data_IF_082189827459
#
_entry.id   IF_082189827459
#
_cell.length_a   1.000
_cell.length_b   1.000
_cell.length_c   1.000
_cell.angle_alpha   90.00
_cell.angle_beta   90.00
_cell.angle_gamma   90.00
#
_symmetry.space_group_name_H-M   'P 1'
#
loop_
_entity.id
_entity.type
_entity.pdbx_description
1 polymer ?
#
# COMPACT_ATOMS: atom_id res chain seq x y z
N UNK A 1 13.47 16.05 5.10
CA UNK A 1 13.82 16.05 4.01
C UNK A 1 14.55 15.54 3.22
N UNK A 2 14.92 14.58 2.01
CA UNK A 2 16.12 14.46 1.63
C UNK A 2 15.91 14.71 -0.05
N UNK A 3 17.50 14.07 -0.07
CA UNK A 3 17.41 14.58 -1.27
C UNK A 3 17.77 13.16 -2.94
N UNK A 4 16.88 12.78 -3.75
CA UNK A 4 16.72 11.97 -5.08
C UNK A 4 17.85 12.26 -5.66
N UNK A 5 18.92 11.25 -5.32
CA UNK A 5 20.32 11.18 -5.85
C UNK A 5 20.15 10.82 -7.42
N UNK A 6 19.18 9.48 -7.56
CA UNK A 6 18.93 9.43 -9.36
C UNK A 6 17.70 8.86 -8.64
N UNK A 7 17.04 8.65 -10.17
CA UNK A 7 15.80 8.16 -11.08
C UNK A 7 15.89 7.24 -11.98
N UNK A 8 15.88 6.10 -11.61
CA UNK A 8 15.79 5.05 -13.12
C UNK A 8 14.60 4.59 -13.04
N UNK A 9 14.51 4.42 -14.36
CA UNK A 9 13.05 3.63 -15.01
C UNK A 9 13.09 1.70 -15.47
N UNK A 10 12.59 1.67 -15.55
CA UNK A 10 12.52 -0.11 -16.31
C UNK A 10 11.49 -0.30 -17.03
N UNK A 11 11.68 -0.93 -17.86
CA UNK A 11 10.71 -1.98 -18.38
C UNK A 11 10.04 -2.88 -17.55
N UNK A 12 9.01 -3.33 -17.79
CA UNK A 12 8.04 -4.42 -16.96
C UNK A 12 8.96 -5.78 -17.48
N UNK A 13 9.21 -5.95 -18.45
CA UNK A 13 9.89 -7.26 -18.47
C UNK A 13 11.67 -7.47 -18.19
N UNK A 14 11.81 -6.19 -17.74
CA UNK A 14 13.47 -6.33 -17.37
C UNK A 14 14.05 -7.59 -16.56
N UNK A 15 15.01 -8.33 -16.55
CA UNK A 15 15.25 -9.44 -16.06
C UNK A 15 16.61 -9.11 -15.15
N UNK A 16 17.70 -8.25 -15.84
CA UNK A 16 19.14 -7.92 -15.53
C UNK A 16 18.81 -6.81 -14.42
N UNK A 17 19.35 -6.89 -13.13
CA UNK A 17 19.33 -5.78 -12.64
C UNK A 17 20.87 -4.96 -11.98
N UNK A 18 21.80 -6.05 -12.45
CA UNK A 18 23.29 -5.98 -12.04
C UNK A 18 24.06 -4.77 -12.60
N UNK A 19 23.68 -4.12 -13.16
CA UNK A 19 24.56 -3.03 -13.18
C UNK A 19 23.33 -1.51 -12.67
N UNK A 20 22.27 -1.57 -12.35
CA UNK A 20 21.74 -0.93 -11.55
C UNK A 20 21.68 -1.18 -10.03
N UNK A 21 22.33 -2.04 -9.83
CA UNK A 21 23.37 -2.44 -8.13
C UNK A 21 24.49 -1.86 -8.71
N UNK A 22 25.06 -2.09 -9.39
CA UNK A 22 26.60 -1.34 -9.62
C UNK A 22 26.72 0.29 -9.40
N UNK A 23 24.90 0.76 -9.76
CA UNK A 23 25.39 1.95 -9.90
C UNK A 23 24.65 2.56 -8.42
N UNK A 24 24.16 1.84 -7.92
CA UNK A 24 23.99 1.88 -6.62
C UNK A 24 24.99 1.88 -5.41
N UNK A 25 25.72 0.65 -5.91
CA UNK A 25 26.85 0.53 -5.04
C UNK A 25 27.91 1.96 -4.92
N UNK A 26 27.96 2.10 -6.04
CA UNK A 26 28.98 3.24 -6.24
C UNK A 26 28.21 4.96 -5.93
N UNK A 27 27.04 5.02 -5.97
CA UNK A 27 26.50 6.21 -5.33
C UNK A 27 26.17 6.21 -3.82
N UNK A 28 26.27 5.17 -3.51
CA UNK A 28 26.19 4.90 -1.75
C UNK A 28 25.04 5.87 -0.94
N UNK A 29 23.74 5.45 -1.39
CA UNK A 29 23.11 6.43 -1.21
C UNK A 29 22.10 5.64 0.50
N UNK A 30 21.89 6.73 1.55
CA UNK A 30 21.25 6.38 2.28
C UNK A 30 20.46 5.06 2.53
N UNK A 31 19.42 5.43 1.54
CA UNK A 31 18.07 4.29 1.11
C UNK A 31 17.95 3.99 -0.29
N UNK A 32 17.19 3.28 -0.77
CA UNK A 32 17.10 2.94 -1.93
C UNK A 32 15.19 2.82 -1.45
N UNK A 33 14.33 3.62 -2.47
CA UNK A 33 13.15 3.36 -2.84
C UNK A 33 12.71 2.75 -4.00
N UNK A 34 11.80 1.51 -3.99
CA UNK A 34 11.86 0.52 -4.91
C UNK A 34 10.44 0.95 -5.51
N UNK A 35 10.04 1.07 -6.30
CA UNK A 35 8.83 1.29 -7.16
C UNK A 35 8.10 0.24 -8.38
N UNK A 36 9.37 -0.96 -8.21
CA UNK A 36 9.16 -2.00 -9.29
C UNK A 36 7.64 -2.58 -9.38
N UNK A 37 7.25 -3.33 -9.99
CA UNK A 37 5.89 -4.28 -9.97
C UNK A 37 6.47 -5.45 -11.60
N UNK A 38 5.19 -6.65 -10.97
CA UNK A 38 5.26 -7.57 -11.83
C UNK A 38 6.49 -8.63 -11.66
N UNK A 39 6.73 -8.97 -12.99
CA UNK A 39 7.88 -10.04 -12.91
C UNK A 39 9.79 -9.44 -12.39
N UNK A 40 9.70 -8.29 -12.66
CA UNK A 40 10.89 -7.20 -12.46
C UNK A 40 11.16 -7.34 -11.35
N UNK A 41 10.35 -6.86 -10.26
CA UNK A 41 10.75 -6.90 -8.65
C UNK A 41 11.56 -7.80 -8.09
N UNK A 42 10.62 -9.03 -8.46
CA UNK A 42 11.05 -9.99 -7.84
C UNK A 42 12.88 -10.96 -8.09
N UNK A 43 13.62 -9.90 -9.59
CA UNK A 43 14.76 -10.20 -9.84
C UNK A 43 15.73 -9.30 -9.38
N UNK A 44 15.02 -7.77 -9.29
CA UNK A 44 15.53 -7.26 -8.47
C UNK A 44 15.88 -7.52 -7.13
N UNK A 45 14.93 -8.17 -6.63
CA UNK A 45 14.89 -8.24 -5.05
C UNK A 45 16.25 -9.96 -4.99
N UNK A 46 16.34 -10.49 -5.67
CA UNK A 46 17.01 -11.57 -5.54
C UNK A 46 18.61 -11.11 -5.96
N UNK A 47 18.81 -10.16 -6.72
CA UNK A 47 19.89 -9.86 -7.20
C UNK A 47 20.75 -8.77 -6.21
N UNK A 48 19.85 -8.09 -5.24
CA UNK A 48 19.65 -7.08 -4.67
C UNK A 48 20.40 -7.97 -3.22
N UNK A 49 20.44 -9.45 -3.18
CA UNK A 49 20.24 -9.43 -1.78
C UNK A 49 21.56 -10.71 -2.37
N UNK A 50 21.99 -11.32 -3.76
CA UNK A 50 23.08 -11.71 -4.12
C UNK A 50 24.26 -11.08 -4.61
N UNK A 51 23.94 -9.71 -4.71
CA UNK A 51 25.53 -8.86 -4.43
C UNK A 51 25.61 -8.02 -2.78
N UNK A 52 25.01 -9.10 -1.87
CA UNK A 52 25.25 -8.48 -0.32
C UNK A 52 24.87 -7.42 -0.35
N UNK A 53 23.57 -6.90 -1.07
CA UNK A 53 23.41 -5.29 -0.49
C UNK A 53 22.57 -5.27 0.43
N UNK A 54 22.23 -6.04 1.30
CA UNK A 54 20.99 -5.96 2.14
C UNK A 54 21.73 -6.36 3.25
N UNK A 55 21.44 -5.61 3.94
CA UNK A 55 22.52 -5.13 5.10
C UNK A 55 23.69 -3.71 4.90
N UNK A 56 23.49 -3.83 3.93
CA UNK A 56 24.78 -2.31 3.70
C UNK A 56 24.00 -1.13 3.35
N UNK A 57 22.50 -1.41 2.33
CA UNK A 57 21.97 -0.02 2.26
C UNK A 57 20.15 -0.27 2.52
N UNK A 58 19.43 0.25 3.62
CA UNK A 58 18.36 -0.03 3.94
C UNK A 58 17.42 -0.04 2.10
N UNK A 59 16.55 -0.83 2.03
CA UNK A 59 15.55 -1.02 0.86
C UNK A 59 14.10 -1.14 1.20
N UNK A 60 13.19 0.23 0.89
CA UNK A 60 12.20 0.65 0.96
C UNK A 60 10.83 0.23 -0.42
N UNK A 61 10.65 -0.47 -0.32
CA UNK A 61 9.42 -0.42 -1.31
C UNK A 61 7.67 0.13 -1.16
N UNK A 62 7.19 0.82 -2.27
CA UNK A 62 5.78 1.04 -1.91
C UNK A 62 4.80 -0.18 -2.76
N UNK A 63 5.40 -1.41 -3.61
CA UNK A 63 4.81 -2.32 -4.16
C UNK A 63 5.12 -3.89 -3.71
N UNK A 64 6.24 -3.65 -2.94
CA UNK A 64 6.72 -5.31 -1.87
C UNK A 64 5.66 -5.61 -1.20
N UNK A 65 5.32 -6.98 -1.62
CA UNK A 65 4.40 -7.28 -0.71
C UNK A 65 3.11 -7.60 -1.24
N UNK A 66 2.54 -6.88 -2.55
CA UNK A 66 1.32 -6.61 -2.77
C UNK A 66 0.98 -8.40 -3.53
N UNK A 67 1.82 -8.58 -3.86
CA UNK A 67 1.70 -10.20 -5.00
C UNK A 67 2.09 -11.23 -3.76
N UNK A 68 2.45 -11.45 -2.51
CA UNK A 68 3.04 -11.72 -1.38
C UNK A 68 4.17 -12.25 -1.67
N UNK A 69 5.32 -11.23 -2.37
CA UNK A 69 6.40 -11.44 -2.38
C UNK A 69 7.61 -12.05 -1.03
N UNK A 70 6.81 -11.47 -0.05
CA UNK A 70 8.02 -11.83 0.89
C UNK A 70 7.41 -13.56 1.49
N UNK A 71 6.79 -14.13 0.85
CA UNK A 71 5.90 -15.68 1.50
C UNK A 71 6.55 -16.48 -0.37
N UNK A 72 7.01 -15.51 -0.75
CA UNK A 72 7.78 -16.78 -1.86
C UNK A 72 9.39 -16.86 -2.03
N UNK A 73 10.15 -15.01 -1.89
CA UNK A 73 11.48 -14.96 -1.27
C UNK A 73 12.02 -15.66 -0.21
N UNK A 74 12.83 -16.43 0.19
CA UNK A 74 14.11 -16.54 1.06
C UNK A 74 14.10 -15.48 2.20
N UNK A 75 13.94 -15.87 3.23
CA UNK A 75 14.61 -14.94 4.19
C UNK A 75 15.66 -14.01 4.17
N UNK A 76 16.85 -14.42 3.52
CA UNK A 76 17.62 -13.96 2.43
C UNK A 76 17.55 -13.02 1.53
N UNK A 77 16.71 -13.01 1.03
CA UNK A 77 15.99 -12.13 -0.17
C UNK A 77 15.12 -11.11 0.29
N UNK A 78 14.40 -11.43 1.39
CA UNK A 78 13.43 -10.40 1.67
C UNK A 78 13.32 -9.61 3.20
N UNK A 79 13.95 -10.58 3.98
CA UNK A 79 13.97 -10.17 5.44
C UNK A 79 14.83 -8.59 5.24
N UNK A 80 14.40 -7.04 6.03
CA UNK A 80 14.42 -5.75 6.42
C UNK A 80 14.15 -5.27 5.20
N UNK A 81 13.50 -5.15 4.66
CA UNK A 81 12.71 -4.39 3.32
C UNK A 81 11.40 -4.31 3.99
N UNK A 82 11.50 -2.63 3.78
CA UNK A 82 10.48 -1.99 4.59
C UNK A 82 9.13 -1.69 3.55
N UNK A 83 7.98 -1.69 4.31
CA UNK A 83 6.72 -1.45 3.19
C UNK A 83 6.00 -0.35 3.52
N UNK A 84 5.37 0.25 3.54
CA UNK A 84 4.32 1.04 3.98
C UNK A 84 3.00 1.17 3.39
N UNK A 85 1.80 0.59 4.17
CA UNK A 85 0.42 0.26 3.71
C UNK A 85 -0.51 0.71 5.20
N UNK A 86 -1.71 0.46 4.44
CA UNK A 86 -2.95 1.07 5.08
C UNK A 86 -3.82 -0.52 5.43
N UNK A 87 -2.71 -1.85 5.59
CA UNK A 87 -3.25 -3.01 5.87
C UNK A 87 -1.70 -4.13 5.69
N UNK A 88 -1.47 -4.96 7.18
CA UNK A 88 -0.79 -5.99 6.52
C UNK A 88 -1.93 -6.91 7.34
N UNK A 89 -1.86 -8.45 6.75
CA UNK A 89 -2.48 -9.30 6.94
C UNK A 89 -2.01 -9.86 9.14
N UNK A 90 -0.98 -9.65 9.84
CA UNK A 90 -0.29 -9.38 10.16
C UNK A 90 -0.98 -8.75 11.82
N UNK A 91 -1.67 -7.49 11.17
CA UNK A 91 -2.36 -6.31 12.15
C UNK A 91 -3.14 -7.35 13.01
N UNK A 92 -2.49 -7.20 14.86
CA UNK A 92 -3.18 -8.02 15.83
C UNK A 92 -4.23 -7.17 16.02
N UNK A 93 -5.37 -6.36 15.29
CA UNK A 93 -6.43 -6.93 16.37
C UNK A 93 -7.63 -7.31 16.23
N UNK A 94 -8.53 -7.18 17.09
CA UNK A 94 -10.01 -8.20 17.33
C UNK A 94 -10.55 -8.38 15.89
N UNK A 95 -10.73 -6.96 15.33
CA UNK A 95 -11.86 -7.11 13.99
C UNK A 95 -10.68 -7.86 12.96
N UNK A 96 -9.93 -7.77 12.72
CA UNK A 96 -8.39 -8.43 11.96
C UNK A 96 -8.44 -10.14 12.19
N UNK A 97 -8.32 -10.65 13.35
CA UNK A 97 -8.53 -12.05 13.62
C UNK A 97 -10.07 -12.57 13.39
N UNK A 98 -11.21 -11.95 13.38
CA UNK A 98 -12.15 -12.61 13.28
C UNK A 98 -12.67 -11.96 11.98
N UNK A 99 -11.70 -11.50 10.84
CA UNK A 99 -12.00 -11.23 9.62
C UNK A 99 -11.20 -12.36 9.06
N UNK A 100 -10.04 -12.90 9.06
CA UNK A 100 -9.30 -13.95 8.78
C UNK A 100 -9.50 -15.44 9.17
N UNK A 101 -10.67 -15.23 11.07
CA UNK A 101 -11.30 -16.54 11.37
C UNK A 101 -12.43 -17.22 10.39
N UNK A 102 -13.07 -16.09 9.76
CA UNK A 102 -14.22 -16.26 8.74
C UNK A 102 -13.54 -16.94 7.72
N UNK A 103 -12.30 -15.98 7.36
CA UNK A 103 -11.90 -16.64 5.56
C UNK A 103 -11.78 -17.83 6.05
N UNK A 104 -10.63 -17.76 6.55
CA UNK A 104 -10.47 -19.70 6.88
C UNK A 104 -11.32 -20.60 7.32
N UNK A 105 -12.19 -20.45 7.96
CA UNK A 105 -13.65 -21.42 7.90
C UNK A 105 -14.09 -21.22 6.96
N UNK A 106 -14.14 -20.25 5.95
CA UNK A 106 -15.10 -20.76 4.82
C UNK A 106 -14.07 -21.22 3.79
N UNK A 107 -13.05 -21.24 3.59
CA UNK A 107 -12.02 -21.45 2.37
C UNK A 107 -10.74 -22.95 2.79
N UNK A 108 -10.92 -23.14 4.33
CA UNK A 108 -9.59 -24.30 4.90
C UNK A 108 -8.65 -23.71 4.31
N UNK A 109 -7.95 -25.16 4.04
CA UNK A 109 -6.24 -25.09 3.24
C UNK A 109 -5.95 -24.21 2.39
N UNK A 110 -6.96 -23.62 1.44
CA UNK A 110 -7.37 -22.78 0.29
C UNK A 110 -7.81 -21.69 0.47
N UNK A 111 -7.62 -20.90 1.84
CA UNK A 111 -7.44 -19.50 2.06
C UNK A 111 -6.22 -19.00 1.96
N UNK A 112 -6.73 -17.85 0.65
CA UNK A 112 -5.90 -17.34 0.15
C UNK A 112 -5.04 -16.28 1.38
N UNK A 113 -4.06 -15.47 0.99
CA UNK A 113 -3.31 -14.57 2.12
C UNK A 113 -3.93 -13.12 1.26
N UNK A 114 -3.97 -12.25 2.39
CA UNK A 114 -4.66 -10.87 2.09
C UNK A 114 -3.99 -10.01 2.41
N UNK A 115 -3.60 -9.42 1.44
CA UNK A 115 -2.68 -8.24 0.90
C UNK A 115 -3.37 -7.25 1.37
N UNK A 116 -2.32 -6.04 0.78
CA UNK A 116 -2.95 -4.63 0.54
C UNK A 116 -4.48 -4.54 -0.10
N UNK A 117 -4.25 -4.59 -1.15
CA UNK A 117 -4.81 -4.36 -2.49
C UNK A 117 -6.41 -5.56 -2.36
N UNK A 118 -6.39 -6.34 -1.65
CA UNK A 118 -7.43 -7.27 -1.34
C UNK A 118 -8.62 -6.13 -0.25
N UNK A 119 -7.76 -5.95 0.63
CA UNK A 119 -8.14 -5.59 1.90
C UNK A 119 -8.79 -4.11 1.08
N UNK A 120 -8.26 -3.48 0.50
CA UNK A 120 -9.13 -2.27 0.11
C UNK A 120 -10.30 -2.65 -0.58
N UNK A 121 -10.02 -3.12 -1.41
CA UNK A 121 -11.28 -3.65 -2.82
C UNK A 121 -12.43 -4.07 -1.59
N UNK A 122 -12.10 -4.76 -0.35
CA UNK A 122 -13.11 -5.07 0.93
C UNK A 122 -13.23 -3.99 1.44
N UNK A 123 -12.78 -3.29 2.03
CA UNK A 123 -13.18 -1.86 2.44
C UNK A 123 -13.78 -1.31 1.93
N UNK A 124 -13.42 -1.01 0.27
CA UNK A 124 -14.35 0.05 -0.74
C UNK A 124 -15.71 -0.81 -1.03
N UNK A 125 -15.57 -2.33 -1.09
CA UNK A 125 -17.06 -2.69 -1.11
C UNK A 125 -17.97 -2.41 -0.14
N UNK A 126 -17.87 -2.58 1.46
CA UNK A 126 -18.03 -2.72 2.55
C UNK A 126 -18.84 -1.22 2.54
N UNK A 127 -18.39 -0.14 2.37
CA UNK A 127 -18.41 1.63 2.11
C UNK A 127 -19.56 1.85 1.15
N UNK A 128 -19.36 1.20 0.38
CA UNK A 128 -20.22 1.31 -0.98
C UNK A 128 -21.28 0.84 -0.33
N UNK A 129 -21.47 -0.26 0.29
CA UNK A 129 -23.07 -1.05 0.46
C UNK A 129 -23.32 -0.51 1.53
N UNK A 130 -22.82 0.45 2.31
CA UNK A 130 -22.99 1.00 3.40
C UNK A 130 -23.75 2.06 2.99
N UNK A 131 -22.84 2.79 1.87
CA UNK A 131 -23.36 4.32 1.51
C UNK A 131 -24.91 3.60 0.23
N UNK A 132 -24.93 2.34 -0.01
CA UNK A 132 -26.69 2.04 -0.92
C UNK A 132 -27.69 2.21 0.43
N UNK A 133 -27.35 1.66 1.20
CA UNK A 133 -28.11 1.56 2.12
C UNK A 133 -28.81 2.58 3.18
N UNK A 134 -28.06 3.85 3.26
CA UNK A 134 -28.21 4.66 3.61
C UNK A 134 -29.01 5.58 2.92
N UNK A 135 -28.58 5.61 0.95
CA UNK A 135 -29.10 6.37 -0.08
C UNK A 135 -30.65 5.62 0.24
N UNK A 136 -30.76 4.67 0.54
CA UNK A 136 -32.00 3.50 -0.11
C UNK A 136 -32.52 3.17 -1.70
N UNK A 137 -31.10 3.23 -1.92
CA UNK A 137 -31.18 3.70 -3.86
C UNK A 137 -29.93 3.08 -4.03
N UNK A 138 -29.66 2.56 -5.06
CA UNK A 138 -28.09 2.48 -6.38
C UNK A 138 -27.99 2.72 -6.72
N UNK A 139 -29.07 4.27 -7.10
CA UNK A 139 -28.45 5.47 -7.91
C UNK A 139 -27.27 5.92 -7.87
N UNK A 140 -26.57 6.39 -9.11
CA UNK A 140 -24.60 6.43 -8.77
C UNK A 140 -24.74 8.16 -8.22
N UNK A 141 -25.82 8.94 -8.36
CA UNK A 141 -25.38 10.26 -7.19
C UNK A 141 -26.11 10.15 -6.09
N UNK A 142 -26.91 9.81 -6.00
CA UNK A 142 -27.53 9.46 -4.37
C UNK A 142 -26.43 8.89 -3.93
N UNK A 143 -25.84 7.59 -4.40
CA UNK A 143 -24.81 7.09 -3.11
C UNK A 143 -23.62 7.90 -3.18
N UNK A 144 -23.46 8.91 -3.86
CA UNK A 144 -21.85 9.74 -4.32
C UNK A 144 -22.41 10.65 -2.79
N UNK A 145 -23.56 11.53 -2.69
CA UNK A 145 -23.91 12.31 -1.76
C UNK A 145 -23.66 11.91 -0.31
N UNK A 146 -24.32 10.55 -0.35
CA UNK A 146 -24.14 9.95 1.24
C UNK A 146 -22.15 9.42 1.24
N UNK A 147 -21.86 8.92 0.09
CA UNK A 147 -19.66 8.73 0.60
C UNK A 147 -19.30 10.27 0.66
N UNK A 148 -19.64 11.34 0.08
CA UNK A 148 -19.63 12.82 0.47
C UNK A 148 -19.71 13.42 1.77
N UNK A 149 -20.45 12.73 2.33
CA UNK A 149 -21.68 12.78 4.03
C UNK A 149 -19.84 12.38 5.00
N UNK A 150 -18.77 12.06 4.50
CA UNK A 150 -17.60 11.74 5.49
C UNK A 150 -18.35 10.37 6.33
N UNK A 151 -18.65 9.27 5.04
CA UNK A 151 -18.90 7.80 5.84
C UNK A 151 -17.79 7.23 6.38
N UNK A 152 -17.81 6.44 7.33
CA UNK A 152 -17.05 5.55 7.84
C UNK A 152 -17.28 4.51 8.14
N UNK A 153 -16.34 3.58 8.61
CA UNK A 153 -16.42 1.96 8.49
C UNK A 153 -15.22 1.56 9.55
N UNK A 154 -15.28 0.62 10.47
CA UNK A 154 -14.17 0.24 11.15
C UNK A 154 -14.31 -1.43 10.64
N UNK A 155 -13.24 -1.76 10.36
CA UNK A 155 -12.84 -2.72 9.73
C UNK A 155 -11.84 -3.86 10.65
N UNK A 156 -10.99 -4.86 9.56
CA UNK A 156 -9.72 -5.41 9.83
C UNK A 156 -8.76 -4.72 9.47
N UNK A 157 -8.77 -3.15 9.07
CA UNK A 157 -7.60 -2.49 8.81
C UNK A 157 -7.70 -1.26 9.41
N UNK A 158 -8.91 -1.19 10.61
CA UNK A 158 -8.96 -0.49 11.50
C UNK A 158 -9.69 0.80 10.55
N UNK A 159 -9.97 1.71 11.00
CA UNK A 159 -11.45 2.91 10.80
C UNK A 159 -10.94 3.57 9.40
N UNK A 160 -11.74 3.51 8.01
CA UNK A 160 -12.10 4.40 6.94
C UNK A 160 -12.84 4.75 6.78
N UNK A 161 -12.28 6.52 6.36
CA UNK A 161 -13.47 7.52 6.48
C UNK A 161 -13.28 7.98 5.09
N UNK A 162 -14.76 8.25 4.35
CA UNK A 162 -14.43 8.77 3.21
C UNK A 162 -14.16 10.41 3.15
N UNK A 163 -12.65 10.85 2.72
CA UNK A 163 -12.72 12.25 2.68
C UNK A 163 -13.38 12.90 1.01
N UNK A 164 -14.34 13.72 1.56
CA UNK A 164 -15.19 14.11 0.66
C UNK A 164 -14.69 15.25 -0.46
N UNK A 165 -13.98 15.98 0.39
CA UNK A 165 -13.05 16.71 -0.66
C UNK A 165 -12.32 15.97 -2.09
N UNK A 166 -11.41 14.77 -1.77
CA UNK A 166 -10.51 14.41 -2.59
C UNK A 166 -10.85 13.05 -3.00
N UNK A 167 -12.54 12.41 -2.62
CA UNK A 167 -12.91 10.96 -2.46
C UNK A 167 -11.66 9.65 -2.27
N UNK A 168 -10.61 10.10 -1.60
CA UNK A 168 -9.98 9.51 -1.00
C UNK A 168 -10.40 8.63 0.27
N UNK A 169 -9.19 8.14 1.10
CA UNK A 169 -9.59 7.89 2.45
C UNK A 169 -9.08 7.88 3.11
N UNK A 170 -9.38 8.58 4.50
CA UNK A 170 -8.70 8.99 6.05
C UNK A 170 -8.61 7.34 6.36
N UNK A 171 -7.45 6.89 7.09
CA UNK A 171 -6.96 5.85 7.11
C UNK A 171 -5.91 5.70 8.14
N UNK A 172 -5.72 4.69 8.72
CA UNK A 172 -4.31 3.94 9.30
C UNK A 172 -3.23 3.90 8.35
N UNK A 173 -2.20 4.13 9.07
CA UNK A 173 -0.73 3.77 7.47
C UNK A 173 0.46 3.20 8.52
N UNK A 174 0.84 1.81 8.12
CA UNK A 174 1.22 1.24 9.00
C UNK A 174 2.68 0.98 8.47
N UNK A 175 3.94 1.24 9.41
CA UNK A 175 5.62 0.81 8.55
C UNK A 175 5.32 -0.36 8.64
N UNK A 176 5.93 -1.43 8.09
CA UNK A 176 6.21 -2.94 8.53
C UNK A 176 7.70 -3.22 7.98
N UNK A 177 8.21 -3.89 8.65
CA UNK A 177 9.20 -4.96 7.79
C UNK A 177 9.41 -6.12 7.56
N UNK A 178 9.80 -6.33 6.86
CA UNK A 178 9.63 -8.20 6.33
C UNK A 178 10.94 -9.10 7.06
N UNK A 179 10.37 -9.86 8.30
CA UNK A 179 11.03 -10.62 8.75
C UNK A 179 10.27 -11.93 8.93
N UNK A 180 11.26 -12.98 8.55
CA UNK A 180 10.59 -14.75 8.82
C UNK A 180 9.49 -15.03 7.50
N UNK A 181 9.26 -14.42 6.18
CA UNK A 181 8.47 -14.21 5.39
C UNK A 181 6.76 -13.50 5.89
N UNK A 182 7.00 -12.97 7.01
CA UNK A 182 5.61 -11.98 7.78
C UNK A 182 6.38 -10.68 7.21
N UNK A 183 5.07 -9.88 7.41
CA UNK A 183 5.38 -8.33 7.99
C UNK A 183 5.47 -8.20 9.65
N UNK A 184 6.29 -7.19 10.01
CA UNK A 184 6.36 -6.91 11.14
C UNK A 184 6.22 -5.45 11.33
N UNK A 185 4.88 -4.98 11.86
CA UNK A 185 4.48 -3.71 12.41
C UNK A 185 5.70 -2.93 12.95
N UNK A 186 6.51 -2.10 12.38
CA UNK A 186 7.42 -1.00 12.97
C UNK A 186 6.39 -0.01 13.63
N UNK A 187 5.65 1.10 13.10
CA UNK A 187 5.29 2.01 13.36
C UNK A 187 3.71 2.03 12.84
N UNK A 188 3.01 3.09 13.43
CA UNK A 188 1.25 2.89 13.47
C UNK A 188 0.99 4.53 12.97
N UNK A 189 1.44 5.01 11.99
CA UNK A 189 0.42 6.55 11.95
C UNK A 189 -1.27 6.55 11.55
N UNK A 190 -1.88 7.19 12.80
CA UNK A 190 -3.29 6.80 13.13
C UNK A 190 -3.94 8.00 12.01
N UNK A 191 -5.23 7.73 11.22
CA UNK A 191 -5.91 8.77 10.34
C UNK A 191 -5.45 9.41 9.43
N UNK A 192 -4.57 9.15 8.62
CA UNK A 192 -3.59 9.86 7.96
C UNK A 192 -4.30 10.39 7.23
N UNK A 193 -4.68 11.60 6.70
CA UNK A 193 -5.46 12.04 5.39
C UNK A 193 -4.44 11.70 3.97
N UNK A 194 -5.29 12.03 2.95
CA UNK A 194 -4.68 12.31 1.03
C UNK A 194 -3.91 13.62 1.30
N UNK A 195 -2.98 13.69 1.67
CA UNK A 195 -2.15 15.07 2.27
C UNK A 195 -2.12 15.47 0.89
N UNK A 196 -1.01 15.16 -0.16
CA UNK A 196 -0.82 15.04 -1.27
C UNK A 196 -1.91 15.83 -2.41
N UNK A 197 -3.32 14.83 -2.27
CA UNK A 197 -4.25 15.26 -3.21
C UNK A 197 -5.24 16.63 -2.56
N UNK A 198 -5.14 16.86 -1.64
CA UNK A 198 -5.77 17.51 -0.84
C UNK A 198 -5.30 19.01 -0.82
N UNK A 199 -4.01 18.88 -1.27
CA UNK A 199 -3.72 20.11 -1.67
C UNK A 199 -4.08 21.07 -2.89
N UNK A 200 -4.53 20.09 -3.99
CA UNK A 200 -4.89 20.56 -5.06
C UNK A 200 -6.47 20.33 -5.54
N UNK A 201 -7.56 19.34 -4.69
CA UNK A 201 -8.42 18.85 -5.55
C UNK A 201 -9.20 18.84 -4.40
N UNK A 202 -10.47 19.37 -4.54
CA UNK A 202 -11.60 19.63 -3.86
C UNK A 202 -12.72 19.39 -4.67
N UNK A 203 -13.25 18.84 -5.08
CA UNK A 203 -15.15 18.07 -5.56
C UNK A 203 -16.08 18.05 -5.14
N UNK A 204 -16.14 18.55 -3.97
CA UNK A 204 -16.95 18.94 -3.40
C UNK A 204 -17.52 20.46 -3.96
N UNK A 205 -16.54 21.31 -3.69
CA UNK A 205 -16.52 22.58 -4.09
C UNK A 205 -16.15 22.78 -5.57
N UNK A 206 -15.58 21.90 -6.58
CA UNK A 206 -15.51 21.62 -7.76
C UNK A 206 -15.42 20.59 -8.43
N UNK A 207 -17.40 20.20 -8.64
CA UNK A 207 -17.29 18.58 -8.76
C UNK A 207 -17.41 18.27 -10.22
N UNK A 208 -17.14 19.65 -10.90
CA UNK A 208 -16.39 18.96 -12.59
C UNK A 208 -15.00 19.70 -13.08
N UNK A 209 -14.00 19.47 -11.99
CA UNK A 209 -12.96 19.74 -11.96
C UNK A 209 -12.50 18.48 -12.88
N UNK A 210 -11.79 18.62 -14.08
CA UNK A 210 -10.51 17.75 -14.76
C UNK A 210 -9.52 17.76 -14.74
N UNK A 211 -8.78 19.17 -14.28
CA UNK A 211 -7.91 19.40 -14.19
C UNK A 211 -6.47 18.50 -13.67
N UNK A 212 -5.12 18.11 -14.65
CA UNK A 212 -4.35 17.30 -14.27
C UNK A 212 -3.43 18.13 -13.54
N UNK A 213 -2.94 17.97 -11.97
CA UNK A 213 -2.35 18.40 -11.55
C UNK A 213 -1.13 18.28 -11.11
N UNK A 214 -0.20 18.91 -11.43
CA UNK A 214 0.91 18.22 -10.86
C UNK A 214 1.45 18.78 -9.18
N UNK A 215 1.30 17.58 -8.54
CA UNK A 215 1.46 17.40 -7.25
C UNK A 215 2.93 17.58 -6.78
N UNK A 216 3.26 18.57 -6.35
CA UNK A 216 4.64 18.66 -5.54
C UNK A 216 4.25 18.36 -3.67
N UNK A 217 4.78 17.43 -3.08
CA UNK A 217 4.88 17.76 -1.77
C UNK A 217 6.04 17.67 -1.00
N UNK A 218 6.03 18.75 -0.29
CA UNK A 218 7.14 18.97 0.64
C UNK A 218 7.19 18.36 1.57
N UNK A 219 8.30 17.38 1.51
CA UNK A 219 8.28 16.26 2.42
C UNK A 219 9.26 17.01 4.19
#
# INVERSE_FOLDING_TARGET
GGDAIATDFFPLDVTDFGPTIRKIQAAKPDIVVSVLVGGAHMSFYRQWAAAGMKGEIPLASTTFGVGNEHRVLSEKESDGIIACYGYFEELNTPANRDFLGRLRARYGDRTPAVNELAMRSYDAFLLWAEAVRRAGTADRMAVIEVLESNISMTGPSGTVTIDAPTHHTIQDVYLGEVSGGAFKVLETYREQPPADTAAVCDLVANPTDTTMYDINVDL
#
